data_IF_001918184044
#
_entry.id   IF_001918184044
#
_cell.length_a   1.000
_cell.length_b   1.000
_cell.length_c   1.000
_cell.angle_alpha   90.00
_cell.angle_beta   90.00
_cell.angle_gamma   90.00
#
_symmetry.space_group_name_H-M   'P 1'
#
loop_
_entity.id
_entity.type
_entity.pdbx_description
1 polymer ?
#
# COMPACT_ATOMS: atom_id res chain seq x y z
N UNK A 1 -8.19 19.89 -20.44
CA UNK A 1 -8.71 18.40 -20.13
C UNK A 1 -10.12 18.58 -19.75
N UNK A 2 -11.08 17.80 -19.53
CA UNK A 2 -12.49 17.93 -18.43
C UNK A 2 -12.50 16.84 -17.80
N UNK A 3 -13.47 17.03 -16.88
CA UNK A 3 -13.42 16.21 -15.50
C UNK A 3 -13.16 15.13 -15.13
N UNK A 4 -14.09 13.99 -16.61
CA UNK A 4 -14.53 12.92 -16.97
C UNK A 4 -13.41 12.44 -18.09
N UNK A 5 -12.82 13.02 -18.72
CA UNK A 5 -12.31 12.62 -19.92
C UNK A 5 -11.48 11.16 -19.84
N UNK A 6 -10.95 11.58 -18.62
CA UNK A 6 -9.96 9.86 -18.26
C UNK A 6 -10.92 8.63 -17.93
N UNK A 7 -12.42 8.98 -17.20
CA UNK A 7 -13.34 7.95 -17.50
C UNK A 7 -13.83 7.51 -18.32
N UNK A 8 -13.99 8.69 -19.13
CA UNK A 8 -14.38 8.21 -20.97
C UNK A 8 -13.17 7.40 -21.33
N UNK A 9 -12.48 8.18 -21.39
CA UNK A 9 -10.98 7.05 -22.24
C UNK A 9 -10.97 5.66 -21.65
N UNK A 10 -10.98 5.67 -20.57
CA UNK A 10 -11.31 3.86 -19.71
C UNK A 10 -12.32 2.99 -20.36
N UNK A 11 -13.16 3.51 -20.73
CA UNK A 11 -14.31 3.13 -21.02
C UNK A 11 -14.33 3.06 -22.68
N UNK A 12 -13.34 3.54 -23.46
CA UNK A 12 -12.86 2.66 -24.99
C UNK A 12 -11.92 1.68 -24.75
N UNK A 13 -11.20 1.95 -23.65
CA UNK A 13 -10.48 0.78 -23.12
C UNK A 13 -11.11 -0.77 -23.03
N UNK A 14 -10.35 -1.92 -23.21
CA UNK A 14 -10.96 -3.79 -22.77
C UNK A 14 -10.45 -3.69 -21.48
N UNK A 15 -11.58 -4.21 -20.90
CA UNK A 15 -11.29 -3.88 -18.90
C UNK A 15 -10.03 -5.31 -18.83
N UNK A 16 -9.90 -6.23 -19.66
CA UNK A 16 -9.09 -7.17 -19.45
C UNK A 16 -7.68 -6.96 -20.35
N UNK A 17 -8.12 -6.76 -21.31
CA UNK A 17 -6.97 -6.67 -22.51
C UNK A 17 -5.61 -5.29 -22.05
N UNK A 18 -6.25 -4.37 -22.04
CA UNK A 18 -6.09 -2.84 -21.30
C UNK A 18 -5.86 -2.46 -19.42
N UNK A 19 -5.87 -3.71 -19.15
CA UNK A 19 -6.17 -3.48 -17.67
C UNK A 19 -5.25 -2.93 -17.35
N UNK A 20 -4.01 -3.04 -17.72
CA UNK A 20 -2.55 -1.95 -16.94
C UNK A 20 -2.49 -0.48 -17.47
N UNK A 21 -3.11 -0.12 -18.46
CA UNK A 21 -3.37 1.48 -19.06
C UNK A 21 -5.06 2.22 -17.81
N UNK A 22 -5.64 1.20 -17.93
CA UNK A 22 -7.08 1.47 -17.04
C UNK A 22 -6.18 1.59 -15.67
N UNK A 23 -5.29 0.81 -14.92
CA UNK A 23 -4.85 1.24 -13.70
C UNK A 23 -3.97 2.46 -13.34
N UNK A 24 -2.97 2.45 -14.82
CA UNK A 24 -2.21 3.48 -14.71
C UNK A 24 -2.85 4.97 -15.03
N UNK A 25 -4.24 5.00 -15.43
CA UNK A 25 -5.19 6.08 -15.46
C UNK A 25 -5.39 6.16 -14.40
N UNK A 26 -6.46 5.22 -13.21
CA UNK A 26 -6.89 5.34 -12.16
C UNK A 26 -5.82 5.22 -11.27
N UNK A 27 -4.69 5.43 -11.26
CA UNK A 27 -3.71 5.51 -10.07
C UNK A 27 -2.89 6.86 -10.08
N UNK A 28 -2.66 7.49 -11.34
CA UNK A 28 -1.79 8.47 -11.49
C UNK A 28 -2.59 9.82 -11.89
N UNK A 29 -3.94 9.60 -12.77
CA UNK A 29 -4.77 10.70 -12.37
C UNK A 29 -5.87 10.90 -11.58
N UNK A 30 -6.56 10.03 -12.07
CA UNK A 30 -8.21 9.83 -11.24
C UNK A 30 -8.30 10.16 -9.81
N UNK A 31 -7.07 8.75 -9.02
CA UNK A 31 -7.24 8.51 -7.87
C UNK A 31 -5.75 8.53 -7.04
N UNK A 32 -4.77 9.07 -7.33
CA UNK A 32 -3.66 8.77 -6.60
C UNK A 32 -3.28 8.31 -4.92
N UNK A 33 -3.82 9.64 -4.41
CA UNK A 33 -4.16 9.51 -3.55
C UNK A 33 -5.04 9.17 -2.45
N UNK A 34 -6.66 8.47 -2.97
CA UNK A 34 -6.84 7.69 -2.47
C UNK A 34 -6.29 6.30 -2.68
N UNK A 35 -6.05 5.84 -4.28
CA UNK A 35 -5.61 4.24 -4.44
C UNK A 35 -4.01 4.18 -3.31
N UNK A 36 -3.24 5.27 -3.44
CA UNK A 36 -2.22 5.12 -2.13
C UNK A 36 -2.81 4.95 -0.94
N UNK A 37 -3.36 5.45 -0.10
CA UNK A 37 -4.04 5.42 0.78
C UNK A 37 -4.68 4.10 1.21
N UNK A 38 -5.66 3.16 0.54
CA UNK A 38 -6.34 2.32 -0.01
C UNK A 38 -5.38 1.09 -0.01
N UNK A 39 -4.15 1.30 -0.77
CA UNK A 39 -3.24 0.19 -0.48
C UNK A 39 -2.63 0.25 0.57
N UNK A 40 -2.32 1.17 1.26
CA UNK A 40 -1.54 1.25 2.63
C UNK A 40 -2.23 0.73 3.18
N UNK A 41 -3.68 0.59 3.53
CA UNK A 41 -4.27 -0.17 4.22
C UNK A 41 -4.31 -1.99 4.26
N UNK A 42 -4.44 -1.55 3.02
CA UNK A 42 -4.42 -3.13 2.04
C UNK A 42 -3.16 -4.20 2.62
N UNK A 43 -2.10 -3.28 2.83
CA UNK A 43 -0.66 -4.08 3.47
C UNK A 43 -0.65 -4.17 4.89
N UNK A 44 -1.69 -2.91 5.51
CA UNK A 44 -1.50 -2.72 6.74
C UNK A 44 -2.48 -3.98 7.82
N UNK A 45 -3.21 -4.51 6.65
CA UNK A 45 -4.01 -5.47 7.22
C UNK A 45 -3.12 -7.07 7.19
N UNK A 46 -2.50 -6.86 6.71
CA UNK A 46 -1.38 -8.62 6.33
C UNK A 46 -0.85 -8.68 8.31
N UNK A 47 -0.80 -7.45 8.94
CA UNK A 47 0.13 -8.00 9.90
C UNK A 47 -0.83 -8.27 10.99
N UNK A 48 -2.40 -8.59 11.06
CA UNK A 48 -2.91 -8.98 11.61
C UNK A 48 -3.06 -10.36 11.14
N UNK A 49 -2.19 -10.92 10.62
CA UNK A 49 -2.40 -12.50 9.94
C UNK A 49 -0.95 -13.23 10.66
N UNK A 50 -1.79 -13.51 11.60
CA UNK A 50 -0.55 -14.34 12.26
C UNK A 50 1.10 -14.94 11.44
N UNK A 51 0.48 -15.86 10.36
CA UNK A 51 1.76 -16.24 9.50
C UNK A 51 2.71 -14.54 8.83
N UNK A 52 2.14 -13.72 8.85
CA UNK A 52 2.50 -13.08 7.29
C UNK A 52 3.11 -11.99 8.95
N UNK A 53 1.92 -11.13 9.83
CA UNK A 53 2.50 -10.30 10.79
C UNK A 53 3.95 -10.64 11.88
N UNK A 54 3.96 -11.80 12.30
CA UNK A 54 5.19 -12.84 12.59
C UNK A 54 6.25 -12.98 12.13
N UNK A 55 5.71 -13.16 10.45
CA UNK A 55 7.49 -13.26 9.76
C UNK A 55 7.60 -11.56 9.70
N UNK A 56 7.16 -10.54 9.39
CA UNK A 56 7.79 -8.93 9.30
C UNK A 56 7.98 -8.59 10.39
N UNK A 57 7.73 -9.13 11.70
CA UNK A 57 8.01 -8.43 12.64
C UNK A 57 9.46 -9.51 13.14
N UNK A 58 9.82 -10.64 12.57
CA UNK A 58 10.86 -11.66 12.50
C UNK A 58 12.05 -10.53 12.06
N UNK A 59 11.79 -9.77 10.45
CA UNK A 59 13.12 -9.77 9.52
C UNK A 59 13.67 -8.40 10.30
N UNK A 60 12.52 -7.46 11.13
CA UNK A 60 13.39 -6.32 12.09
C UNK A 60 13.44 -5.20 10.48
N UNK A 61 13.01 -5.70 9.40
CA UNK A 61 12.81 -4.12 8.17
C UNK A 61 11.60 -3.66 8.40
N UNK A 62 10.51 -3.98 8.90
CA UNK A 62 9.52 -3.12 9.45
C UNK A 62 9.46 -1.88 10.88
N UNK A 63 10.74 -2.29 11.20
CA UNK A 63 10.54 -1.83 13.02
C UNK A 63 12.51 -0.76 12.73
N UNK A 64 13.23 -1.71 12.45
CA UNK A 64 14.43 -0.85 12.22
C UNK A 64 14.54 0.30 10.77
N UNK A 65 14.17 -0.43 9.64
CA UNK A 65 14.02 0.67 8.45
C UNK A 65 12.82 0.92 7.69
N UNK A 66 11.73 1.23 8.36
CA UNK A 66 10.40 1.36 8.09
C UNK A 66 10.53 2.46 7.12
N UNK A 67 11.05 3.11 7.05
CA UNK A 67 10.76 4.21 5.97
C UNK A 67 11.71 3.87 4.48
N UNK A 68 12.93 3.00 4.70
CA UNK A 68 12.90 2.18 3.70
C UNK A 68 12.13 1.60 3.14
N UNK A 69 11.64 -0.04 4.81
CA UNK A 69 10.66 -0.47 3.52
C UNK A 69 9.46 -0.16 3.18
N UNK A 70 8.90 0.93 3.59
CA UNK A 70 7.96 1.87 2.32
C UNK A 70 8.12 2.11 1.79
N UNK A 71 9.21 2.72 1.01
CA UNK A 71 9.65 3.70 0.16
C UNK A 71 9.63 2.19 -0.93
N UNK A 72 10.52 1.30 -0.76
CA UNK A 72 11.09 0.06 -1.49
C UNK A 72 9.69 -0.05 -2.25
N UNK A 73 8.73 -1.02 -1.14
CA UNK A 73 7.59 -1.72 -1.47
C UNK A 73 6.88 -0.34 -2.63
N UNK A 74 6.43 0.89 -2.12
CA UNK A 74 5.92 1.38 -3.16
C UNK A 74 6.68 1.98 -4.56
N UNK A 75 7.51 2.04 -4.26
CA UNK A 75 8.43 1.51 -5.97
C UNK A 75 8.48 0.92 -6.37
N UNK A 76 8.40 -0.43 -5.92
CA UNK A 76 8.53 -1.73 -6.43
C UNK A 76 7.11 -1.78 -7.30
N UNK A 77 5.99 -1.53 -6.42
CA UNK A 77 4.38 -1.66 -6.84
C UNK A 77 4.02 -0.49 -8.05
N UNK A 78 4.83 0.42 -7.82
CA UNK A 78 4.87 1.81 -8.66
C UNK A 78 5.22 1.51 -9.92
N UNK A 79 6.32 1.12 -10.10
CA UNK A 79 7.17 1.00 -11.27
C UNK A 79 5.92 -0.73 -12.31
N UNK A 80 5.49 -1.10 -11.46
CA UNK A 80 4.37 -2.68 -12.22
C UNK A 80 3.25 -1.73 -12.85
N UNK A 81 2.69 -1.28 -12.26
CA UNK A 81 1.97 0.33 -12.64
C UNK A 81 2.18 0.83 -13.88
N UNK A 82 3.39 1.46 -13.32
CA UNK A 82 4.04 2.72 -14.88
C UNK A 82 4.33 1.63 -15.73
N UNK A 83 4.88 1.18 -15.64
CA UNK A 83 5.37 0.50 -16.96
C UNK A 83 4.90 -1.28 -17.66
N UNK A 84 4.34 -1.57 -16.86
CA UNK A 84 3.22 -2.78 -16.79
C UNK A 84 4.52 -4.04 -16.85
N UNK A 85 4.28 -5.05 -17.29
CA UNK A 85 4.76 -6.42 -17.32
C UNK A 85 5.76 -7.01 -18.69
N UNK A 86 5.47 -6.21 -19.05
CA UNK A 86 6.42 -6.19 -20.44
C UNK A 86 7.57 -6.05 -20.50
N UNK A 87 9.16 -6.87 -20.89
CA UNK A 87 10.40 -6.65 -20.71
C UNK A 87 10.70 -4.84 -20.53
N UNK A 88 11.15 -4.60 -19.32
CA UNK A 88 11.14 -3.42 -18.87
C UNK A 88 11.00 -3.50 -17.32
N UNK A 89 11.16 -2.05 -16.93
CA UNK A 89 11.45 -1.69 -15.34
C UNK A 89 10.65 -2.54 -14.27
N UNK A 90 9.32 -2.33 -15.21
CA UNK A 90 8.01 -2.77 -14.36
C UNK A 90 8.01 -4.71 -14.11
N UNK A 91 8.77 -5.18 -15.28
CA UNK A 91 9.00 -6.32 -15.36
C UNK A 91 10.19 -7.35 -14.27
N UNK A 92 11.27 -5.82 -14.68
CA UNK A 92 12.27 -5.78 -13.22
C UNK A 92 11.83 -5.66 -12.10
N UNK A 93 11.11 -5.12 -11.79
CA UNK A 93 10.26 -5.13 -10.27
C UNK A 93 9.72 -6.25 -10.03
N UNK A 94 8.68 -6.39 -10.66
CA UNK A 94 7.84 -8.00 -10.75
C UNK A 94 9.03 -8.69 -10.41
N UNK A 95 10.32 -9.27 -11.06
CA UNK A 95 11.18 -9.79 -10.63
C UNK A 95 11.70 -9.94 -9.38
N UNK A 96 12.32 -8.60 -9.11
CA UNK A 96 13.07 -8.48 -7.91
C UNK A 96 12.00 -8.54 -6.75
N UNK A 97 10.70 -8.44 -6.67
CA UNK A 97 9.53 -8.73 -5.70
C UNK A 97 9.08 -10.80 -5.73
N UNK A 98 9.01 -11.00 -6.81
CA UNK A 98 9.91 -12.53 -6.81
C UNK A 98 10.99 -12.92 -6.00
N UNK A 99 12.04 -12.22 -6.30
CA UNK A 99 13.13 -12.82 -5.44
C UNK A 99 13.46 -12.24 -4.05
N UNK A 100 12.80 -11.59 -4.00
CA UNK A 100 12.21 -11.17 -1.76
C UNK A 100 11.58 -12.33 -1.70
N UNK A 101 10.43 -12.51 -2.18
CA UNK A 101 9.47 -13.41 -1.39
C UNK A 101 9.67 -14.62 -1.47
N UNK A 102 10.72 -15.09 -2.59
CA UNK A 102 10.58 -16.80 -2.78
C UNK A 102 11.92 -16.77 -1.45
N UNK A 103 12.70 -16.00 -1.25
CA UNK A 103 13.30 -16.00 0.28
C UNK A 103 13.17 -16.49 1.67
N UNK A 104 11.80 -16.56 1.23
CA UNK A 104 10.91 -17.12 2.44
C UNK A 104 9.92 -17.51 2.59
N UNK A 105 9.38 -18.65 3.16
CA UNK A 105 8.38 -19.65 3.47
C UNK A 105 7.12 -19.17 3.60
N UNK A 106 6.25 -19.01 2.46
CA UNK A 106 4.81 -17.82 2.25
C UNK A 106 4.50 -18.78 1.44
N UNK A 107 2.72 -18.76 2.41
CA UNK A 107 2.14 -20.33 2.03
C UNK A 107 1.27 -19.44 0.66
N UNK A 108 1.01 -20.37 -0.42
CA UNK A 108 -0.45 -19.95 -1.18
C UNK A 108 -1.34 -19.35 -0.86
N UNK A 109 -2.02 -19.59 0.28
CA UNK A 109 -3.48 -18.64 0.97
C UNK A 109 -2.75 -17.97 1.19
N UNK A 110 -1.92 -17.28 2.16
CA UNK A 110 -1.24 -15.93 2.47
C UNK A 110 -1.44 -15.37 1.40
N UNK A 111 -0.57 -15.67 0.27
CA UNK A 111 -0.74 -15.41 -0.81
C UNK A 111 -1.94 -14.73 -1.74
N UNK A 112 -3.02 -15.43 -1.69
CA UNK A 112 -3.97 -15.18 -2.38
C UNK A 112 -4.63 -13.99 -1.65
N UNK A 113 -4.93 -14.15 0.05
CA UNK A 113 -5.29 -13.45 0.78
C UNK A 113 -4.68 -11.95 0.65
N UNK A 114 -3.24 -12.03 0.35
CA UNK A 114 -2.28 -10.60 0.43
C UNK A 114 -3.02 -9.50 -1.29
N UNK A 115 -2.90 -10.75 -2.12
CA UNK A 115 -3.28 -10.44 -3.80
C UNK A 115 -5.03 -9.85 -3.49
N UNK A 116 -5.88 -10.05 -2.68
CA UNK A 116 -7.27 -10.32 -2.79
C UNK A 116 -6.91 -8.86 -1.98
N UNK A 117 -6.33 -7.99 -0.80
CA UNK A 117 -6.28 -7.07 -0.12
C UNK A 117 -6.60 -5.78 -1.51
N UNK A 118 -5.32 -6.22 -2.26
CA UNK A 118 -5.19 -4.94 -3.20
C UNK A 118 -6.39 -5.27 -4.24
N UNK A 119 -6.69 -5.90 -4.33
CA UNK A 119 -7.71 -5.83 -5.67
C UNK A 119 -9.47 -5.68 -4.94
N UNK A 120 -9.24 -5.44 -3.40
CA UNK A 120 -10.94 -5.49 -2.90
C UNK A 120 -10.40 -4.02 -2.00
N UNK A 121 -9.60 -3.54 -0.89
CA UNK A 121 -9.37 -2.25 -0.24
C UNK A 121 -9.65 -0.91 -1.44
N UNK A 122 -8.64 -1.01 -2.29
CA UNK A 122 -9.30 0.31 -3.38
C UNK A 122 -10.97 0.44 -3.91
N UNK A 123 -11.18 -0.56 -4.15
CA UNK A 123 -13.19 -0.54 -3.87
C UNK A 123 -13.80 -0.42 -3.32
N UNK A 124 -13.31 -0.86 -2.40
CA UNK A 124 -14.30 -0.33 -0.62
C UNK A 124 -14.10 0.56 0.18
N UNK A 125 -12.97 1.70 -0.36
CA UNK A 125 -12.46 2.93 -0.10
C UNK A 125 -13.22 3.87 -0.81
N UNK A 126 -13.01 3.79 -2.20
CA UNK A 126 -13.77 4.68 -3.33
C UNK A 126 -15.33 4.61 -3.50
N UNK A 127 -15.61 3.11 -3.31
CA UNK A 127 -17.09 2.61 -3.78
C UNK A 127 -18.12 2.62 -2.24
N UNK A 128 -17.39 1.94 -1.13
CA UNK A 128 -18.40 1.26 -0.19
C UNK A 128 -18.00 2.35 0.98
N UNK A 129 -17.07 3.27 1.10
CA UNK A 129 -16.97 4.39 2.02
C UNK A 129 -17.23 5.54 1.18
N UNK A 130 -17.08 6.00 0.39
CA UNK A 130 -17.44 6.83 -0.56
C UNK A 130 -16.07 8.29 -0.62
N UNK A 131 -15.04 7.17 -0.12
CA UNK A 131 -13.89 8.53 -0.38
C UNK A 131 -13.22 8.97 -0.85
N UNK A 132 -13.56 8.44 -2.53
CA UNK A 132 -13.24 8.79 -3.76
C UNK A 132 -14.02 10.33 -4.20
N UNK A 133 -14.00 10.92 -4.69
CA UNK A 133 -14.09 11.96 -5.57
C UNK A 133 -15.43 11.94 -6.77
N UNK A 134 -15.44 10.60 -7.33
CA UNK A 134 -16.71 9.15 -7.76
C UNK A 134 -16.60 7.92 -7.59
N UNK A 135 -17.66 7.55 -7.51
CA UNK A 135 -16.97 5.72 -7.36
C UNK A 135 -16.50 5.17 -9.01
N UNK A 136 -16.23 4.28 -8.57
CA UNK A 136 -15.70 3.34 -9.80
C UNK A 136 -16.64 2.53 -10.40
N UNK A 137 -16.36 2.31 -11.75
CA UNK A 137 -17.33 1.88 -12.68
C UNK A 137 -17.28 0.12 -12.37
N UNK A 138 -18.02 -0.50 -13.53
CA UNK A 138 -17.87 -2.09 -12.89
C UNK A 138 -16.91 -2.21 -13.91
N UNK A 139 -16.66 -1.56 -15.25
CA UNK A 139 -15.51 -1.92 -16.26
C UNK A 139 -14.32 -1.36 -15.41
N UNK A 140 -14.33 -0.70 -14.41
CA UNK A 140 -13.17 -0.17 -13.66
C UNK A 140 -12.49 -1.18 -12.73
N UNK A 141 -13.67 -2.12 -11.86
CA UNK A 141 -13.35 -2.77 -10.99
C UNK A 141 -12.99 -4.03 -11.99
N UNK A 142 -13.54 -4.32 -12.93
CA UNK A 142 -13.12 -5.79 -13.76
C UNK A 142 -11.75 -5.33 -14.23
N UNK A 143 -11.09 -3.96 -14.62
CA UNK A 143 -9.83 -3.69 -14.84
C UNK A 143 -8.80 -4.08 -13.94
N UNK A 144 -8.79 -3.68 -12.39
CA UNK A 144 -8.31 -3.88 -11.36
C UNK A 144 -8.21 -5.27 -11.07
N UNK A 145 -9.42 -5.98 -11.42
CA UNK A 145 -9.75 -7.34 -11.42
C UNK A 145 -8.70 -7.85 -12.13
N UNK A 146 -9.09 -7.56 -13.23
CA UNK A 146 -7.94 -8.44 -14.61
C UNK A 146 -6.56 -8.34 -14.62
N UNK A 147 -5.73 -7.06 -13.74
CA UNK A 147 -4.74 -6.64 -13.48
C UNK A 147 -3.74 -7.57 -12.45
N UNK A 148 -4.69 -7.41 -11.05
CA UNK A 148 -4.24 -8.22 -10.15
C UNK A 148 -3.80 -9.56 -10.78
N UNK A 149 -5.06 -10.10 -11.27
CA UNK A 149 -4.85 -11.38 -11.51
C UNK A 149 -3.88 -11.68 -12.72
N UNK A 150 -3.48 -10.80 -13.41
CA UNK A 150 -2.48 -10.79 -14.45
C UNK A 150 -1.23 -10.85 -13.46
N UNK A 151 -1.21 -10.13 -12.39
CA UNK A 151 0.06 -9.93 -11.42
C UNK A 151 0.25 -11.31 -10.70
N UNK A 152 -0.82 -12.22 -10.28
CA UNK A 152 -0.99 -13.26 -9.60
C UNK A 152 -0.49 -14.18 -10.25
N UNK A 153 -0.60 -14.65 -11.68
CA UNK A 153 -0.36 -15.40 -12.42
C UNK A 153 1.77 -14.94 -12.80
N UNK A 154 2.05 -13.93 -13.03
CA UNK A 154 3.52 -13.52 -12.98
C UNK A 154 4.02 -14.04 -11.48
N UNK A 155 3.60 -14.17 -10.90
CA UNK A 155 3.39 -14.37 -9.34
C UNK A 155 3.84 -15.88 -8.92
N UNK A 156 3.29 -16.84 -9.86
CA UNK A 156 3.17 -18.30 -9.46
C UNK A 156 1.89 -18.25 -8.29
N UNK A 157 1.02 -17.61 -8.44
CA UNK A 157 0.23 -17.58 -7.14
C UNK A 157 -1.35 -18.96 -7.64
N UNK A 158 -1.22 -19.77 -7.28
CA UNK A 158 -2.78 -20.96 -7.61
C UNK A 158 -3.92 -20.37 -7.31
N UNK A 159 -4.66 -20.80 -7.95
CA UNK A 159 -6.20 -20.91 -7.16
C UNK A 159 -6.99 -19.24 -7.26
N UNK A 160 -6.46 -18.25 -8.14
CA UNK A 160 -6.61 -16.77 -7.57
C UNK A 160 -7.99 -16.78 -8.34
N UNK A 161 -9.01 -15.77 -8.01
CA UNK A 161 -10.22 -15.70 -7.76
C UNK A 161 -10.64 -15.24 -8.84
N UNK A 162 -11.62 -15.42 -9.96
CA UNK A 162 -11.93 -14.81 -11.09
C UNK A 162 -12.80 -13.64 -10.79
N UNK A 163 -13.24 -13.36 -10.40
CA UNK A 163 -14.14 -12.41 -9.94
C UNK A 163 -14.08 -11.15 -9.09
N UNK A 164 -14.17 -10.17 -9.37
CA UNK A 164 -13.71 -9.36 -7.92
C UNK A 164 -15.09 -9.44 -6.70
N UNK A 165 -16.02 -10.91 -6.72
CA UNK A 165 -16.75 -10.96 -5.71
C UNK A 165 -16.12 -11.96 -5.13
N UNK A 166 -15.31 -12.87 -5.68
CA UNK A 166 -14.81 -13.87 -5.31
C UNK A 166 -13.21 -13.77 -4.68
N UNK A 167 -12.73 -12.74 -4.87
CA UNK A 167 -11.25 -11.82 -4.33
C UNK A 167 -12.19 -11.27 -2.94
N UNK A 168 -13.57 -10.51 -2.66
CA UNK A 168 -14.00 -10.01 -1.75
C UNK A 168 -14.54 -11.24 -0.71
N UNK A 169 -15.45 -12.17 -0.98
CA UNK A 169 -15.39 -13.36 -0.51
C UNK A 169 -14.43 -13.90 0.00
N UNK A 170 -13.30 -14.49 -0.67
CA UNK A 170 -12.04 -14.64 0.02
C UNK A 170 -11.34 -14.38 1.10
N UNK A 171 -11.26 -12.74 0.63
CA UNK A 171 -10.41 -11.97 1.67
C UNK A 171 -11.66 -11.46 3.38
N UNK A 172 -13.00 -11.39 2.88
CA UNK A 172 -13.77 -11.15 4.32
C UNK A 172 -13.30 -12.68 5.31
N UNK A 173 -13.38 -14.04 4.30
CA UNK A 173 -13.43 -15.14 5.18
C UNK A 173 -12.82 -15.36 5.52
N UNK A 174 -11.05 -15.10 5.40
CA UNK A 174 -9.70 -15.07 5.58
C UNK A 174 -9.45 -14.54 6.47
N UNK A 175 -9.90 -12.99 6.44
CA UNK A 175 -9.69 -12.38 7.76
C UNK A 175 -10.75 -12.59 9.42
N UNK A 176 -11.68 -13.45 8.80
CA UNK A 176 -12.93 -13.70 10.09
C UNK A 176 -11.89 -14.82 10.46
N UNK A 177 -11.67 -15.71 9.57
CA UNK A 177 -10.96 -17.31 10.05
C UNK A 177 -9.26 -16.47 10.83
N UNK A 178 -8.55 -16.16 10.11
CA UNK A 178 -7.01 -15.79 10.74
C UNK A 178 -6.45 -14.43 11.29
N UNK A 179 -7.44 -13.32 11.47
CA UNK A 179 -7.16 -12.47 11.97
C UNK A 179 -7.15 -12.78 13.85
N UNK A 180 -5.91 -12.45 14.18
CA UNK A 180 -5.47 -12.83 15.30
C UNK A 180 -4.06 -11.59 15.59
N UNK A 181 -4.15 -11.32 17.27
CA UNK A 181 -2.98 -11.06 17.85
C UNK A 181 -1.35 -11.78 17.94
N UNK A 182 -0.25 -10.95 17.33
CA UNK A 182 0.55 -10.96 17.53
C UNK A 182 1.58 -10.21 17.80
N UNK A 183 2.84 -10.34 18.98
CA UNK A 183 3.96 -9.83 18.96
C UNK A 183 4.69 -9.02 18.08
N UNK A 184 5.11 -9.60 17.08
CA UNK A 184 5.65 -9.06 15.89
C UNK A 184 4.36 -8.24 14.89
N UNK A 185 3.25 -8.98 14.61
CA UNK A 185 2.25 -8.06 14.02
C UNK A 185 2.24 -6.83 14.88
N UNK A 186 2.12 -6.24 15.86
CA UNK A 186 1.79 -5.56 16.61
C UNK A 186 2.71 -4.11 17.02
N UNK A 187 3.87 -5.19 16.68
CA UNK A 187 5.17 -3.68 16.62
C UNK A 187 5.41 -2.96 15.25
N UNK A 188 5.14 -3.88 14.14
CA UNK A 188 5.21 -3.59 12.70
C UNK A 188 3.89 -2.54 12.52
N UNK A 189 3.16 -2.74 13.27
CA UNK A 189 1.68 -2.12 12.92
C UNK A 189 2.12 -0.55 13.73
N UNK A 190 2.53 -1.06 14.89
CA UNK A 190 3.14 0.50 15.78
C UNK A 190 4.23 1.62 14.95
N UNK A 191 5.59 0.38 14.21
CA UNK A 191 5.90 1.14 13.07
C UNK A 191 5.61 1.98 12.37
N UNK A 192 4.64 1.24 11.75
CA UNK A 192 3.87 2.18 10.26
C UNK A 192 3.26 2.65 10.74
N UNK A 193 2.48 2.86 11.94
CA UNK A 193 1.57 4.47 12.68
C UNK A 193 2.56 5.70 12.81
N UNK A 194 3.53 5.34 13.36
CA UNK A 194 4.54 6.25 13.52
C UNK A 194 5.06 6.83 12.23
N UNK A 195 5.44 6.26 11.40
CA UNK A 195 6.03 6.35 10.15
C UNK A 195 5.13 7.35 9.51
N UNK A 196 3.49 7.19 9.60
CA UNK A 196 2.55 7.46 8.68
C UNK A 196 2.62 8.84 9.36
N UNK A 197 2.47 8.95 10.82
CA UNK A 197 2.63 10.51 11.43
C UNK A 197 3.21 11.15 11.16
N UNK A 198 4.75 10.66 11.05
CA UNK A 198 6.29 11.42 10.65
C UNK A 198 5.68 12.40 9.10
N UNK A 199 4.59 11.92 8.38
CA UNK A 199 4.83 12.66 6.90
C UNK A 199 4.11 13.75 7.47
N UNK A 200 3.48 14.27 9.01
CA UNK A 200 2.63 15.46 8.96
C UNK A 200 3.93 16.64 10.03
N UNK A 201 3.74 17.80 10.41
CA UNK A 201 4.17 18.40 10.86
C UNK A 201 3.92 18.45 12.26
N UNK A 202 5.18 18.28 13.05
CA UNK A 202 4.90 17.72 14.55
C UNK A 202 3.58 18.49 15.57
N UNK A 203 3.67 19.70 14.99
CA UNK A 203 2.34 19.87 15.58
C UNK A 203 0.70 19.25 15.58
N UNK A 204 1.15 18.59 14.40
CA UNK A 204 -0.13 17.85 13.95
C UNK A 204 0.16 16.16 14.88
N UNK A 205 1.19 16.16 14.95
CA UNK A 205 1.34 14.62 14.48
C UNK A 205 0.02 13.78 16.04
N UNK A 206 -0.33 14.38 16.57
CA UNK A 206 -1.17 13.78 17.83
C UNK A 206 -2.31 13.34 17.16
N UNK A 207 -2.66 14.72 16.56
CA UNK A 207 -4.64 14.86 15.93
C UNK A 207 -3.91 13.64 14.21
N UNK A 208 -3.07 12.92 14.03
CA UNK A 208 -2.45 12.51 12.67
C UNK A 208 -2.45 11.00 13.23
N UNK A 209 -1.78 10.74 14.59
CA UNK A 209 -2.49 9.65 15.32
C UNK A 209 -3.42 8.88 15.23
N UNK A 210 -4.46 10.03 15.96
CA UNK A 210 -6.04 9.82 16.55
C UNK A 210 -7.18 9.33 14.21
N UNK A 211 -6.23 10.18 14.14
CA UNK A 211 -7.16 10.13 12.52
C UNK A 211 -6.69 8.73 11.85
N UNK A 212 -5.53 8.53 11.75
CA UNK A 212 -4.87 6.96 11.55
C UNK A 212 -5.88 6.12 12.39
N UNK A 213 -5.48 5.57 13.43
CA UNK A 213 -6.64 4.86 14.42
C UNK A 213 -7.86 5.08 13.89
N UNK A 214 -8.69 6.11 13.92
CA UNK A 214 -9.84 6.12 13.04
C UNK A 214 -10.51 5.60 11.89
N UNK A 215 -9.91 5.16 10.93
CA UNK A 215 -9.69 4.90 9.90
C UNK A 215 -9.70 3.42 9.51
N UNK A 216 -8.92 2.89 10.64
CA UNK A 216 -8.96 1.55 11.29
C UNK A 216 -9.94 0.91 11.44
N UNK A 217 -10.42 -0.33 10.69
CA UNK A 217 -11.71 -0.95 11.22
C UNK A 217 -11.36 -1.86 12.02
N UNK A 218 -12.62 -2.10 12.97
CA UNK A 218 -12.81 -2.47 14.41
C UNK A 218 -12.11 -3.47 14.90
N UNK A 219 -12.09 -4.51 13.14
CA UNK A 219 -11.75 -5.75 13.13
C UNK A 219 -9.90 -5.53 13.39
N UNK A 220 -9.21 -4.80 12.70
CA UNK A 220 -7.49 -4.38 13.03
C UNK A 220 -7.47 -3.19 14.64
N UNK A 221 -8.10 -2.91 14.79
CA UNK A 221 -8.35 -2.46 16.20
C UNK A 221 -8.10 -3.75 17.08
N UNK A 222 -8.65 -4.45 16.95
CA UNK A 222 -9.01 -5.96 17.65
C UNK A 222 -8.41 -6.95 18.00
N UNK A 223 -7.88 -7.09 16.96
CA UNK A 223 -6.57 -7.70 16.05
C UNK A 223 -5.15 -7.45 16.95
N UNK A 224 -5.17 -5.84 16.91
CA UNK A 224 -4.11 -5.25 17.18
C UNK A 224 -3.66 -4.98 18.75
N UNK A 225 -5.17 -5.36 19.20
CA UNK A 225 -5.55 -5.16 20.80
C UNK A 225 -5.56 -3.28 20.66
N UNK A 226 -5.34 -2.09 20.14
CA UNK A 226 -5.66 -0.78 20.17
C UNK A 226 -6.16 -0.58 21.27
N UNK A 227 -6.28 0.76 21.50
CA UNK A 227 -7.11 1.48 22.61
C UNK A 227 -8.20 2.28 21.40
N UNK A 228 -9.67 1.45 21.43
CA UNK A 228 -10.66 1.79 20.51
C UNK A 228 -10.74 3.11 19.75
N UNK A 229 -10.54 3.85 19.09
CA UNK A 229 -11.09 5.68 18.54
C UNK A 229 -12.15 5.74 19.05
N UNK A 230 -13.01 7.07 19.77
CA UNK A 230 -14.32 7.05 20.02
C UNK A 230 -14.95 7.23 18.86
N UNK A 231 -16.14 6.61 19.06
CA UNK A 231 -16.92 6.86 17.86
C UNK A 231 -17.09 8.19 17.21
N UNK A 232 -17.35 9.64 17.80
CA UNK A 232 -17.25 10.94 17.46
C UNK A 232 -16.55 10.99 16.73
N UNK A 233 -15.31 10.74 16.92
CA UNK A 233 -13.74 10.74 16.15
C UNK A 233 -13.84 10.03 14.83
N UNK A 234 -14.02 8.70 14.97
CA UNK A 234 -14.26 7.97 13.54
C UNK A 234 -15.59 8.40 12.79
N UNK A 235 -16.65 9.53 13.26
CA UNK A 235 -17.50 9.75 12.18
C UNK A 235 -17.07 11.48 11.90
N UNK A 236 -16.23 11.72 12.82
CA UNK A 236 -15.68 12.57 12.31
C UNK A 236 -14.12 12.63 11.06
N UNK A 237 -13.56 11.81 11.22
CA UNK A 237 -12.47 11.05 10.27
C UNK A 237 -13.39 10.89 8.71
N UNK A 238 -14.45 9.85 9.08
CA UNK A 238 -15.32 9.40 7.73
C UNK A 238 -16.03 10.67 6.87
N UNK A 239 -16.52 11.60 7.88
CA UNK A 239 -17.21 13.06 7.28
C UNK A 239 -15.92 13.77 6.65
N UNK A 240 -14.72 13.92 7.30
CA UNK A 240 -13.96 14.50 6.58
C UNK A 240 -13.07 13.66 5.33
N UNK A 241 -13.08 13.00 5.32
CA UNK A 241 -12.93 12.16 4.14
C UNK A 241 -13.81 12.38 2.67
N UNK A 242 -14.73 12.47 3.15
CA UNK A 242 -16.09 12.56 2.43
C UNK A 242 -16.07 13.42 1.48
N UNK A 243 -16.15 14.72 2.87
CA UNK A 243 -16.15 16.35 2.13
C UNK A 243 -14.95 16.92 1.53
N UNK A 244 -13.42 15.90 1.93
CA UNK A 244 -12.55 16.00 0.88
C UNK A 244 -12.83 15.28 -0.99
N UNK A 245 -13.58 13.95 -0.89
CA UNK A 245 -14.07 13.72 -1.86
C UNK A 245 -15.10 15.24 -2.74
N UNK A 246 -15.90 15.95 -1.76
CA UNK A 246 -16.57 16.51 -2.76
C UNK A 246 -15.82 17.79 -3.01
N UNK A 247 -14.64 17.68 -2.25
CA UNK A 247 -13.69 19.08 -2.83
C UNK A 247 -12.79 18.58 -4.08
N UNK A 248 -12.16 17.78 -4.13
CA UNK A 248 -11.52 17.10 -5.25
C UNK A 248 -12.59 16.99 -6.60
N UNK A 249 -13.37 16.26 -6.26
CA UNK A 249 -14.58 16.86 -7.73
C UNK A 249 -14.98 17.76 -7.87
N UNK A 250 -14.23 19.31 -7.38
CA UNK A 250 -15.09 20.17 -8.03
C UNK A 250 -13.49 20.84 -8.42
N UNK A 251 -12.41 20.57 -8.03
CA UNK A 251 -10.83 20.99 -8.53
C UNK A 251 -10.50 20.59 -10.14
N UNK A 252 -9.42 21.14 -10.86
CA UNK A 252 -9.58 20.65 -12.11
C UNK A 252 -8.78 19.45 -11.85
N UNK A 253 -9.19 18.62 -12.87
CA UNK A 253 -8.53 17.08 -13.58
C UNK A 253 -7.03 17.38 -13.80
N UNK A 254 -5.97 16.17 -13.07
CA UNK A 254 -4.87 15.90 -12.90
C UNK A 254 -4.50 16.00 -14.13
N UNK A 255 -3.68 16.93 -15.04
CA UNK A 255 -3.03 16.44 -16.46
C UNK A 255 -1.96 15.79 -16.23
N UNK A 256 -1.11 15.78 -15.90
CA UNK A 256 0.31 15.07 -15.14
C UNK A 256 0.19 14.19 -14.38
N UNK A 257 0.71 12.64 -14.60
CA UNK A 257 0.58 11.61 -13.70
C UNK A 257 1.35 11.88 -13.03
N UNK A 258 0.83 11.33 -11.56
CA UNK A 258 1.44 10.86 -10.18
C UNK A 258 2.12 10.02 -10.12
N UNK A 259 3.34 9.83 -10.28
CA UNK A 259 4.38 8.17 -10.19
C UNK A 259 4.57 8.11 -8.27
N UNK A 260 4.79 7.31 -8.32
CA UNK A 260 5.30 6.53 -7.30
C UNK A 260 6.39 7.24 -6.41
N UNK A 261 7.58 7.85 -7.46
CA UNK A 261 8.74 7.98 -7.09
C UNK A 261 8.77 9.36 -7.05
N UNK A 262 7.38 10.36 -7.29
CA UNK A 262 7.22 11.60 -7.28
C UNK A 262 6.28 11.86 -6.32
N UNK A 263 6.11 10.66 -5.17
CA UNK A 263 5.12 10.79 -3.76
C UNK A 263 6.27 11.67 -2.81
N UNK A 264 5.85 12.65 -2.87
CA UNK A 264 6.91 13.55 -1.18
C UNK A 264 7.12 12.71 -0.08
N UNK A 265 6.29 11.46 0.08
CA UNK A 265 6.67 10.70 1.07
C UNK A 265 7.66 9.72 1.02
N UNK A 266 8.31 9.54 -0.56
CA UNK A 266 9.61 8.83 -0.55
C UNK A 266 10.62 9.76 -0.29
N UNK A 267 11.51 8.92 0.76
CA UNK A 267 12.72 9.83 1.16
C UNK A 267 13.54 9.61 1.74
N UNK A 268 13.80 8.01 0.71
CA UNK A 268 15.10 7.20 1.35
C UNK A 268 16.39 7.03 0.16
N UNK A 269 15.02 7.64 -1.01
CA UNK A 269 15.73 7.66 -2.35
C UNK A 269 16.35 9.38 -3.18
N UNK A 270 17.05 10.18 -2.58
CA UNK A 270 17.24 11.77 -2.88
C UNK A 270 17.46 11.99 -4.39
N UNK A 271 18.29 10.53 -4.79
CA UNK A 271 19.32 10.90 -5.80
C UNK A 271 18.88 9.78 -7.26
N UNK A 272 17.56 9.15 -6.53
CA UNK A 272 17.11 8.37 -7.45
C UNK A 272 17.51 6.57 -7.02
N UNK A 273 16.57 5.69 -7.48
CA UNK A 273 17.02 4.24 -7.26
C UNK A 273 17.13 3.79 -8.24
N UNK A 274 18.12 2.07 -8.37
CA UNK A 274 17.71 1.54 -9.23
C UNK A 274 16.58 -0.33 -8.78
N UNK A 275 15.75 -0.04 -9.35
CA UNK A 275 14.48 -1.30 -9.11
C UNK A 275 15.25 -2.73 -9.04
N UNK A 276 16.41 -2.87 -9.44
CA UNK A 276 17.26 -4.42 -9.23
C UNK A 276 17.77 -4.44 -8.10
N UNK A 277 18.05 -3.22 -7.53
CA UNK A 277 18.52 -2.69 -5.99
C UNK A 277 17.93 -2.52 -4.22
N UNK A 278 16.92 -2.10 -4.74
CA UNK A 278 15.72 -2.03 -3.51
C UNK A 278 15.14 -3.35 -3.12
N UNK A 279 14.49 -3.33 -2.31
CA UNK A 279 13.77 -4.40 -1.13
C UNK A 279 14.88 -4.51 -0.38
N UNK A 280 14.39 -6.05 0.16
CA UNK A 280 15.35 -6.77 1.40
C UNK A 280 15.30 -8.47 1.50
N UNK A 281 16.37 -8.52 1.75
CA UNK A 281 16.63 -10.36 1.80
C UNK A 281 17.18 -10.74 3.05
N UNK A 282 16.66 -11.91 3.35
CA UNK A 282 17.29 -12.76 5.06
C UNK A 282 18.61 -12.94 4.97
N UNK A 283 19.50 -11.93 5.68
CA UNK A 283 20.90 -11.51 6.53
C UNK A 283 21.68 -13.54 6.16
N UNK A 284 21.21 -14.17 6.33
CA UNK A 284 21.66 -15.58 5.79
C UNK A 284 21.18 -15.82 4.40
N UNK A 285 21.25 -15.34 3.47
CA UNK A 285 20.95 -15.82 2.40
C UNK A 285 22.03 -16.07 2.08
N UNK A 286 22.64 -17.24 0.82
CA UNK A 286 24.16 -17.77 0.60
C UNK A 286 23.83 -17.14 -0.58
N UNK A 287 23.28 -16.86 -1.08
CA UNK A 287 23.44 -16.06 -2.74
C UNK A 287 23.45 -14.76 -2.12
N UNK A 288 24.36 -14.10 -2.90
CA UNK A 288 24.77 -12.55 -3.03
C UNK A 288 23.44 -11.58 -3.59
N UNK A 289 23.04 -10.98 -3.29
CA UNK A 289 21.99 -10.15 -3.42
C UNK A 289 22.54 -8.59 -3.53
N UNK A 290 22.79 -7.59 -4.72
CA UNK A 290 23.09 -6.45 -4.54
C UNK A 290 21.68 -5.94 -4.36
N UNK A 291 22.22 -5.30 -3.12
CA UNK A 291 20.86 -4.43 -2.13
C UNK A 291 21.15 -3.10 -1.76
N UNK A 292 21.34 -2.13 -2.55
CA UNK A 292 21.44 -0.49 -2.15
C UNK A 292 21.43 -0.63 -0.54
N UNK A 293 22.52 -0.67 -0.25
CA UNK A 293 23.39 -1.01 1.33
C UNK A 293 22.26 0.47 2.52
N UNK A 294 21.75 1.41 2.00
CA UNK A 294 21.17 1.96 3.30
C UNK A 294 19.96 3.16 2.24
N UNK A 295 19.39 3.12 3.13
CA UNK A 295 18.04 4.06 3.19
C UNK A 295 18.11 4.88 4.07
N UNK A 296 18.32 6.15 3.93
CA UNK A 296 19.24 7.00 5.02
C UNK A 296 18.86 6.97 6.39
N UNK A 297 20.00 6.29 7.35
CA UNK A 297 20.51 6.25 8.49
C UNK A 297 19.73 7.29 9.64
N UNK A 298 19.46 8.69 8.82
CA UNK A 298 19.14 9.55 9.85
C UNK A 298 17.96 9.61 9.81
N UNK A 299 16.87 9.00 9.01
CA UNK A 299 15.27 8.86 8.65
C UNK A 299 14.81 7.74 10.34
N UNK A 300 15.56 6.71 9.85
CA UNK A 300 14.84 5.59 11.16
C UNK A 300 15.26 5.89 12.44
N UNK A 301 16.29 6.90 12.66
CA UNK A 301 16.37 7.78 14.41
C UNK A 301 15.43 7.54 15.20
N UNK A 302 15.08 7.12 16.04
CA UNK A 302 13.46 7.69 17.01
C UNK A 302 13.78 9.07 16.97
N UNK A 303 12.27 10.19 17.30
CA UNK A 303 12.65 11.18 17.33
C UNK A 303 13.13 11.80 18.38
N UNK A 304 13.42 11.08 19.62
CA UNK A 304 13.61 11.75 20.79
C UNK A 304 15.35 11.16 20.40
N UNK A 305 16.05 10.88 19.61
CA UNK A 305 17.41 11.04 19.33
C UNK A 305 17.96 12.60 18.47
N UNK A 306 17.00 12.58 18.31
CA UNK A 306 17.15 14.18 17.44
C UNK A 306 17.25 15.41 18.28
N UNK A 307 17.15 15.38 19.35
CA UNK A 307 17.28 16.33 20.04
C UNK A 307 18.72 16.54 20.52
N UNK A 308 19.69 15.67 20.38
CA UNK A 308 20.93 15.61 21.19
C UNK A 308 22.22 15.77 19.92
N UNK A 309 21.71 16.44 18.73
CA UNK A 309 22.67 16.49 18.11
C UNK A 309 23.20 18.25 17.86
N UNK A 310 22.43 18.93 18.49
CA UNK A 310 22.41 20.55 17.94
C UNK A 310 23.12 21.26 19.18
N UNK A 311 24.04 20.67 20.21
CA UNK A 311 24.38 21.22 21.00
C UNK A 311 25.94 20.60 21.25
N UNK A 312 27.09 21.34 19.94
CA UNK A 312 28.61 21.10 20.11
C UNK A 312 28.93 21.83 18.96
N UNK A 313 28.81 22.85 18.35
CA UNK A 313 29.94 24.01 18.08
C UNK A 313 29.41 25.26 17.76
#
# INVERSE_FOLDING_TARGET
MKRFDFRDEIHRLDAEADCVRIMQILQSHEFPWDMGRALGIALYRTYAVPSIGALLGRTDEFTGSTQKRYDDTALILGNMVQHGFEPGPGRDALRRMNQMHRSYDISNDDYRYVLSTFVVMPVRWLNDHGYGWRRLSEHEIAAITHYYRRLGRYMGIRDVPETYAGFRDLMDGYEREHFAYTEGGRRVSDSTLDLMVSFYPPRLAGAARKFSMAILDDSLIEAFRYEPPSRAWRRAADLALRLRARVVRRMKPREEPLWAENNPNIRSYPDGYDVNRIGTFPAGCPVAHDVDPVGNEELDRPATAREGADAHE
#
